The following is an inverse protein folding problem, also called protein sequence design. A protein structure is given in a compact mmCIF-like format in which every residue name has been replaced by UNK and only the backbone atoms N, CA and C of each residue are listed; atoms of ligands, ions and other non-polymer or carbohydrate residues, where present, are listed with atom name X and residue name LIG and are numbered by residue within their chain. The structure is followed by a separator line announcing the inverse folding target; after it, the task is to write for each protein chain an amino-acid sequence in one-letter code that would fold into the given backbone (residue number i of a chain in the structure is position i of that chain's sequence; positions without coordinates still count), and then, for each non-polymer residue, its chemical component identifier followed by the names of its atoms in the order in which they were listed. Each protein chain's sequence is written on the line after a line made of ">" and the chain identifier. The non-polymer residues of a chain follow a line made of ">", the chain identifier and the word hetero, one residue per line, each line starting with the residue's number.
data_IF_914207831895
#
_entry.id   IF_914207831895
#
_cell.length_a   1.000
_cell.length_b   1.000
_cell.length_c   1.000
_cell.angle_alpha   90.00
_cell.angle_beta   90.00
_cell.angle_gamma   90.00
#
_symmetry.space_group_name_H-M   'P 1'
#
loop_
_entity.id
_entity.type
_entity.pdbx_description
1 polymer ?
#
# COMPACT_ATOMS: atom_id res chain seq x y z
N UNK A 1 -2.49 49.65 18.39
CA UNK A 1 -1.27 49.20 19.77
C UNK A 1 -0.76 48.76 19.60
N UNK A 2 0.83 48.85 20.13
CA UNK A 2 1.90 48.50 19.68
C UNK A 2 2.40 47.27 20.74
N UNK A 3 2.86 46.10 20.82
CA UNK A 3 3.31 45.67 21.69
C UNK A 3 4.08 44.56 21.62
N UNK A 4 5.35 44.47 21.48
CA UNK A 4 6.79 43.23 21.45
C UNK A 4 6.94 42.37 20.49
N UNK A 5 7.86 42.39 19.76
CA UNK A 5 9.09 41.41 19.50
C UNK A 5 9.52 40.78 20.67
N UNK A 6 9.80 39.74 20.43
CA UNK A 6 10.62 38.49 21.08
C UNK A 6 11.91 37.95 20.69
N UNK A 7 12.89 38.15 21.49
CA UNK A 7 14.17 37.99 20.39
C UNK A 7 14.73 36.70 21.42
N UNK A 8 14.69 35.18 20.85
CA UNK A 8 15.10 34.40 20.88
C UNK A 8 16.17 33.59 20.60
N UNK A 9 16.78 33.62 21.51
CA UNK A 9 18.76 33.53 21.74
C UNK A 9 19.43 32.11 20.77
N UNK A 10 20.50 32.62 20.34
CA UNK A 10 20.80 31.26 19.20
C UNK A 10 21.46 30.35 20.69
N UNK A 11 21.72 29.21 20.97
CA UNK A 11 22.44 28.11 21.75
C UNK A 11 23.19 27.32 20.32
N UNK A 12 24.76 28.32 20.14
CA UNK A 12 25.80 27.25 19.48
C UNK A 12 26.80 26.39 20.66
N UNK A 13 26.22 25.62 20.61
CA UNK A 13 27.03 24.08 21.14
C UNK A 13 27.83 23.54 19.98
N UNK A 14 28.85 23.71 20.35
CA UNK A 14 29.95 22.99 19.35
C UNK A 14 30.42 22.11 20.71
N UNK A 15 30.12 20.69 20.35
CA UNK A 15 30.40 19.66 21.16
C UNK A 15 31.27 18.80 20.04
N UNK A 16 32.97 19.15 20.15
CA UNK A 16 33.88 18.23 19.53
C UNK A 16 33.52 16.40 19.90
N UNK A 17 33.68 16.10 18.55
CA UNK A 17 33.80 14.69 18.38
C UNK A 17 35.29 14.58 17.61
N UNK A 18 35.57 13.39 18.36
CA UNK A 18 36.71 12.73 19.07
C UNK A 18 36.66 11.42 17.81
N UNK A 19 37.69 10.80 17.34
CA UNK A 19 37.53 10.20 16.47
C UNK A 19 37.04 8.72 16.66
N UNK A 20 35.93 8.47 15.94
CA UNK A 20 36.09 6.60 15.86
C UNK A 20 36.08 6.90 14.39
N UNK A 21 37.41 5.37 13.89
CA UNK A 21 36.60 5.50 12.28
C UNK A 21 35.20 4.63 11.78
N UNK A 22 34.31 5.29 12.33
CA UNK A 22 32.94 4.54 11.71
C UNK A 22 32.77 4.74 9.59
N UNK A 23 32.36 3.82 9.51
CA UNK A 23 32.34 3.67 8.20
C UNK A 23 31.42 4.91 7.17
N UNK A 24 31.08 5.83 6.79
CA UNK A 24 30.47 6.73 6.11
C UNK A 24 29.20 5.97 5.49
N UNK A 25 28.39 5.47 6.58
CA UNK A 25 27.46 5.37 5.69
C UNK A 25 26.72 6.37 4.86
N UNK A 26 27.77 6.33 3.27
CA UNK A 26 27.05 7.12 2.37
C UNK A 26 25.72 6.96 2.08
N UNK A 27 24.70 7.98 2.64
CA UNK A 27 23.54 8.10 1.62
C UNK A 27 23.21 8.02 0.41
N UNK A 28 23.27 6.86 -0.21
CA UNK A 28 23.26 6.83 -2.06
C UNK A 28 22.08 7.93 -1.42
N UNK A 29 22.10 8.97 -2.61
CA UNK A 29 21.10 9.74 -3.22
C UNK A 29 20.30 8.92 -4.10
N UNK A 30 19.11 8.33 -3.58
CA UNK A 30 18.06 7.54 -3.91
C UNK A 30 17.77 8.12 -5.02
N UNK A 31 18.55 7.28 -6.46
CA UNK A 31 18.01 8.11 -7.98
C UNK A 31 16.68 7.87 -7.94
N UNK A 32 15.81 8.84 -8.01
CA UNK A 32 14.74 9.07 -8.31
C UNK A 32 13.89 7.97 -8.97
N UNK A 33 13.33 7.81 -8.98
CA UNK A 33 12.12 6.54 -9.62
C UNK A 33 11.97 6.93 -11.02
N UNK A 34 11.47 8.51 -11.05
CA UNK A 34 11.72 9.67 -12.06
C UNK A 34 12.78 9.40 -13.48
N UNK A 35 13.91 8.34 -13.15
CA UNK A 35 14.67 8.33 -14.12
C UNK A 35 14.58 6.62 -14.77
N UNK A 36 13.76 6.06 -14.27
CA UNK A 36 13.65 4.54 -14.81
C UNK A 36 12.48 4.68 -15.84
N UNK A 37 11.78 5.24 -15.53
CA UNK A 37 10.41 5.48 -16.58
C UNK A 37 11.47 5.81 -18.32
N UNK A 38 10.22 4.64 -19.20
CA UNK A 38 10.71 5.08 -20.75
C UNK A 38 10.68 6.82 -21.15
N UNK A 39 11.60 6.87 -21.76
CA UNK A 39 11.13 8.57 -22.39
C UNK A 39 9.84 8.83 -23.08
N UNK A 40 9.25 7.76 -23.76
CA UNK A 40 7.63 7.94 -24.30
C UNK A 40 6.62 7.46 -22.94
N UNK A 41 7.11 6.95 -22.44
CA UNK A 41 5.95 6.73 -21.34
C UNK A 41 5.97 8.06 -20.24
N UNK A 42 7.22 8.95 -20.10
CA UNK A 42 7.40 9.93 -19.19
C UNK A 42 6.53 10.75 -19.56
N UNK A 43 6.44 11.40 -21.05
CA UNK A 43 5.68 12.16 -22.26
C UNK A 43 4.15 11.88 -22.13
N UNK A 44 4.13 10.75 -22.19
CA UNK A 44 2.52 10.80 -22.07
C UNK A 44 1.54 10.56 -21.11
N UNK A 45 2.89 10.52 -19.53
CA UNK A 45 2.27 10.78 -18.41
C UNK A 45 1.87 12.06 -17.96
N UNK A 46 3.15 13.09 -18.62
CA UNK A 46 3.05 14.13 -18.05
C UNK A 46 1.79 15.23 -18.99
N UNK A 47 1.53 14.17 -20.22
CA UNK A 47 0.23 15.31 -20.66
C UNK A 47 -1.03 14.52 -20.47
N UNK A 48 -0.88 13.72 -19.92
CA UNK A 48 -2.31 12.77 -18.97
C UNK A 48 -3.15 12.13 -19.55
N UNK A 49 -2.45 12.07 -21.16
CA UNK A 49 -3.84 11.43 -21.82
C UNK A 49 -3.09 9.65 -21.71
N UNK A 50 -4.79 9.01 -21.17
CA UNK A 50 -4.58 7.49 -21.02
C UNK A 50 -4.46 6.80 -22.18
N UNK A 51 -4.59 7.50 -23.42
CA UNK A 51 -4.73 6.46 -24.61
C UNK A 51 -3.12 6.35 -25.04
N UNK A 52 -2.41 7.55 -25.14
CA UNK A 52 -0.74 7.60 -25.19
C UNK A 52 -0.10 6.39 -24.15
N UNK A 53 -0.51 6.54 -22.61
CA UNK A 53 -0.19 5.61 -21.57
C UNK A 53 -0.10 4.70 -22.18
N UNK A 54 -1.73 4.33 -23.04
CA UNK A 54 -2.00 2.44 -22.78
C UNK A 54 -0.99 2.34 -23.87
N UNK A 55 -0.72 3.32 -25.26
CA UNK A 55 -0.27 3.09 -26.49
C UNK A 55 1.48 2.12 -26.40
N UNK A 56 1.87 3.60 -25.41
CA UNK A 56 3.04 3.15 -24.93
C UNK A 56 3.70 2.28 -24.18
N UNK A 57 2.61 1.21 -23.05
CA UNK A 57 2.68 0.15 -22.05
C UNK A 57 2.60 -0.95 -23.28
N UNK A 58 1.73 -0.96 -24.57
CA UNK A 58 1.61 -1.68 -25.47
C UNK A 58 2.71 -2.24 -26.16
N UNK A 59 3.39 -0.93 -26.72
CA UNK A 59 4.51 -1.50 -27.49
C UNK A 59 5.95 -1.55 -26.81
N UNK A 60 5.93 -0.95 -25.55
CA UNK A 60 7.12 -1.59 -24.58
C UNK A 60 6.85 -2.40 -24.26
N UNK A 61 5.85 -3.43 -24.10
CA UNK A 61 6.08 -4.66 -23.47
C UNK A 61 5.94 -5.90 -24.79
N UNK A 62 5.80 -5.55 -25.89
CA UNK A 62 5.65 -6.19 -27.02
C UNK A 62 4.70 -7.60 -26.87
N UNK A 63 3.81 -7.15 -26.09
CA UNK A 63 2.94 -7.94 -25.97
C UNK A 63 2.96 -9.06 -24.63
N UNK A 64 4.35 -9.16 -23.85
CA UNK A 64 4.79 -9.95 -22.59
C UNK A 64 3.95 -9.05 -21.96
N UNK A 65 3.10 -10.10 -21.10
CA UNK A 65 1.85 -9.91 -20.08
C UNK A 65 2.82 -9.34 -18.56
N UNK A 66 3.79 -10.28 -18.33
CA UNK A 66 4.57 -9.57 -17.29
C UNK A 66 5.40 -8.55 -17.82
N UNK A 67 5.86 -8.41 -18.63
CA UNK A 67 6.46 -7.06 -18.84
C UNK A 67 5.46 -5.86 -18.67
N UNK A 68 4.00 -6.03 -19.05
CA UNK A 68 3.02 -5.14 -19.05
C UNK A 68 2.76 -4.84 -17.17
N UNK A 69 2.85 -5.72 -16.80
CA UNK A 69 2.48 -5.52 -15.06
C UNK A 69 3.92 -4.57 -14.83
N UNK A 70 5.00 -4.63 -15.08
CA UNK A 70 6.04 -4.12 -14.60
C UNK A 70 5.95 -2.45 -14.95
N UNK A 71 5.54 -2.40 -16.19
CA UNK A 71 5.63 -1.06 -16.87
C UNK A 71 4.11 -0.33 -16.22
N UNK A 72 3.18 -1.21 -16.23
CA UNK A 72 1.82 -0.67 -15.13
C UNK A 72 2.25 -0.11 -13.90
N UNK A 73 3.21 -1.10 -12.82
CA UNK A 73 3.80 -0.79 -11.69
C UNK A 73 4.81 0.46 -11.64
N UNK A 74 5.28 0.44 -12.76
CA UNK A 74 6.05 2.06 -13.04
C UNK A 74 5.19 3.51 -13.08
N UNK A 75 4.37 3.20 -14.22
CA UNK A 75 3.31 4.34 -14.36
C UNK A 75 2.81 4.69 -13.18
N UNK A 76 2.45 3.58 -12.24
CA UNK A 76 1.33 4.25 -10.92
C UNK A 76 1.94 4.69 -9.65
N UNK A 77 3.43 4.20 -10.01
CA UNK A 77 4.54 4.65 -9.29
C UNK A 77 4.19 5.90 -9.48
N UNK A 78 4.60 6.15 -10.30
CA UNK A 78 4.71 7.62 -11.31
C UNK A 78 3.38 8.82 -10.54
N UNK A 79 2.68 8.07 -11.18
CA UNK A 79 0.97 8.25 -10.86
C UNK A 79 0.93 8.86 -9.33
N UNK A 80 1.51 8.21 -8.35
CA UNK A 80 1.23 8.49 -7.05
C UNK A 80 2.27 9.82 -6.97
N UNK A 81 3.39 10.32 -7.33
CA UNK A 81 4.13 11.63 -7.16
C UNK A 81 3.12 12.47 -7.75
N UNK A 82 2.52 12.07 -8.62
CA UNK A 82 1.59 13.49 -9.05
C UNK A 82 0.56 14.25 -9.00
N UNK A 83 -0.04 13.18 -7.82
CA UNK A 83 -1.24 13.08 -7.10
C UNK A 83 -1.40 14.89 -6.07
N UNK A 84 -0.05 15.50 -6.05
CA UNK A 84 -0.09 17.05 -5.45
C UNK A 84 0.06 17.63 -6.63
N UNK A 85 0.58 17.16 -7.89
CA UNK A 85 1.00 18.61 -8.89
C UNK A 85 -0.25 19.13 -9.98
N UNK A 86 -0.48 17.32 -10.20
CA UNK A 86 -1.22 16.96 -11.48
C UNK A 86 -2.50 16.08 -11.25
N UNK A 87 -3.58 15.99 -10.14
CA UNK A 87 -4.10 14.84 -9.59
C UNK A 87 -5.28 14.25 -10.67
N UNK A 88 -5.50 14.89 -12.23
CA UNK A 88 -6.06 14.59 -12.91
C UNK A 88 -5.23 13.44 -13.35
N UNK A 89 -4.05 13.99 -13.96
CA UNK A 89 -3.17 12.83 -15.07
C UNK A 89 -2.64 11.98 -14.03
N UNK A 90 -2.58 11.82 -12.61
CA UNK A 90 -2.18 10.68 -11.67
C UNK A 90 -3.30 9.66 -11.70
N UNK A 91 -4.70 10.21 -11.82
CA UNK A 91 -5.88 9.65 -11.64
C UNK A 91 -5.93 8.58 -13.39
N UNK A 92 -6.00 9.44 -14.31
CA UNK A 92 -5.42 8.88 -15.72
C UNK A 92 -4.40 7.73 -15.96
N UNK A 93 -3.55 8.15 -15.21
CA UNK A 93 -2.43 6.86 -15.36
C UNK A 93 -2.73 6.08 -14.36
N UNK A 94 -3.19 6.02 -13.40
CA UNK A 94 -3.86 4.99 -12.10
C UNK A 94 -4.75 3.82 -13.00
N UNK A 95 -5.88 4.77 -13.84
CA UNK A 95 -7.00 4.12 -14.34
C UNK A 95 -6.37 3.36 -15.69
N UNK A 96 -5.39 3.35 -16.29
CA UNK A 96 -4.64 2.79 -17.39
C UNK A 96 -3.89 1.48 -16.99
N UNK A 97 -3.10 1.68 -15.76
CA UNK A 97 -2.66 0.72 -15.20
C UNK A 97 -3.42 0.14 -14.35
N UNK A 98 -4.64 0.01 -13.82
CA UNK A 98 -5.71 -0.75 -13.84
C UNK A 98 -6.12 -1.89 -14.79
N UNK A 99 -6.22 -0.72 -15.95
CA UNK A 99 -7.03 -1.68 -16.81
C UNK A 99 -6.15 -2.43 -17.38
N UNK A 100 -4.94 -2.08 -17.37
CA UNK A 100 -3.67 -3.77 -18.04
C UNK A 100 -3.26 -4.53 -17.17
N UNK A 101 -3.57 -4.44 -15.89
CA UNK A 101 -3.82 -5.38 -14.65
C UNK A 101 -5.32 -6.31 -14.56
N UNK A 102 -5.95 -5.94 -15.43
CA UNK A 102 -7.33 -6.38 -15.56
C UNK A 102 -7.17 -7.44 -16.17
N UNK A 103 -6.30 -7.69 -17.28
CA UNK A 103 -6.55 -8.73 -18.34
C UNK A 103 -5.95 -9.84 -17.73
N UNK A 104 -6.41 -11.12 -17.85
CA UNK A 104 -6.26 -12.15 -17.27
C UNK A 104 -5.08 -12.74 -17.08
N UNK A 105 -4.32 -12.62 -18.70
CA UNK A 105 -3.25 -13.05 -18.77
C UNK A 105 -1.59 -12.26 -18.08
N UNK A 106 -2.05 -11.10 -17.60
CA UNK A 106 -1.30 -10.14 -16.81
C UNK A 106 -1.65 -10.59 -15.28
N UNK A 107 -2.44 -10.92 -14.86
CA UNK A 107 -2.82 -11.63 -13.21
C UNK A 107 -2.27 -12.93 -13.10
N UNK A 108 -2.26 -13.50 -14.30
CA UNK A 108 -1.77 -15.16 -13.88
C UNK A 108 0.05 -14.78 -14.10
N UNK A 109 0.45 -14.15 -14.84
CA UNK A 109 1.79 -14.31 -15.25
C UNK A 109 2.46 -13.26 -13.89
N UNK A 110 1.90 -12.41 -13.92
CA UNK A 110 2.39 -11.36 -12.70
C UNK A 110 1.19 -10.71 -11.59
N UNK A 111 0.78 -12.04 -10.49
CA UNK A 111 0.01 -11.75 -9.63
C UNK A 111 0.62 -10.85 -8.75
N UNK A 112 1.65 -10.60 -8.21
CA UNK A 112 1.89 -9.70 -7.21
C UNK A 112 2.13 -8.02 -7.88
N UNK A 113 2.09 -8.19 -9.02
CA UNK A 113 2.52 -6.79 -10.02
C UNK A 113 1.12 -6.06 -9.79
N UNK A 114 0.11 -7.06 -10.12
CA UNK A 114 -1.00 -7.00 -10.24
C UNK A 114 -1.45 -6.22 -9.26
N UNK A 115 -1.68 -6.71 -7.69
CA UNK A 115 -1.89 -6.49 -6.94
C UNK A 115 -1.64 -5.80 -6.37
N UNK A 116 0.15 -5.25 -6.49
CA UNK A 116 0.96 -3.90 -6.24
C UNK A 116 -0.10 -2.59 -6.96
N UNK A 117 -0.19 -2.90 -7.97
CA UNK A 117 -0.71 -1.71 -9.00
C UNK A 117 -2.09 -1.59 -8.80
N UNK A 118 -2.93 -2.26 -7.72
CA UNK A 118 -4.50 -2.08 -7.99
C UNK A 118 -4.19 -1.44 -6.44
N UNK A 119 -3.17 -1.65 -5.50
CA UNK A 119 -3.18 -0.91 -4.13
C UNK A 119 -2.54 0.63 -4.29
N UNK A 120 -1.85 0.91 -5.30
CA UNK A 120 -1.08 2.05 -5.27
C UNK A 120 -2.19 2.84 -5.88
N UNK A 121 -3.44 2.14 -6.87
CA UNK A 121 -4.23 2.97 -7.48
C UNK A 121 -5.55 3.14 -6.45
N UNK A 122 -5.67 1.92 -5.36
CA UNK A 122 -6.44 2.28 -4.19
C UNK A 122 -5.90 3.81 -3.27
N UNK A 123 -4.99 3.47 -3.18
CA UNK A 123 -4.26 5.25 -2.49
C UNK A 123 -4.26 6.23 -3.32
N UNK A 124 -4.47 6.89 -4.46
CA UNK A 124 -4.17 7.61 -5.23
C UNK A 124 -5.68 8.34 -5.44
N UNK A 125 -6.97 6.68 -5.20
CA UNK A 125 -8.41 7.35 -5.57
C UNK A 125 -8.68 8.09 -4.28
N UNK A 126 -8.48 7.38 -2.80
CA UNK A 126 -8.67 8.02 -1.72
C UNK A 126 -7.91 9.01 -1.55
N UNK A 127 -7.46 9.77 -2.44
CA UNK A 127 -6.60 11.20 -2.47
C UNK A 127 -7.44 12.51 -2.08
N UNK A 128 -8.17 13.35 -1.01
CA UNK A 128 -9.19 14.64 -1.82
C UNK A 128 -9.16 15.55 -3.01
N UNK A 129 -7.81 15.48 -3.32
CA UNK A 129 -7.27 15.93 -4.34
C UNK A 129 -7.61 15.18 -5.76
N UNK A 130 -7.49 13.90 -5.64
CA UNK A 130 -8.24 13.22 -6.70
C UNK A 130 -9.47 13.11 -7.07
N UNK A 131 -10.00 13.13 -6.33
CA UNK A 131 -11.80 12.78 -5.40
C UNK A 131 -12.45 14.18 -5.97
N UNK A 132 -11.91 15.28 -5.65
CA UNK A 132 -12.15 16.84 -6.12
C UNK A 132 -11.90 16.74 -7.67
N UNK A 133 -11.14 16.66 -8.23
CA UNK A 133 -10.72 16.77 -9.87
C UNK A 133 -11.18 15.53 -10.60
N UNK A 134 -11.79 14.58 -10.35
CA UNK A 134 -12.45 13.89 -11.06
C UNK A 134 -13.17 12.72 -10.64
N UNK A 135 -14.43 13.29 -9.55
CA UNK A 135 -15.12 11.83 -8.66
C UNK A 135 -15.61 10.67 -9.46
N UNK A 136 -16.29 11.19 -10.91
CA UNK A 136 -16.82 9.95 -11.60
C UNK A 136 -15.56 8.72 -11.84
N UNK A 137 -14.45 9.51 -12.34
CA UNK A 137 -13.31 8.46 -12.09
C UNK A 137 -12.81 7.64 -11.23
N UNK A 138 -12.31 8.35 -10.50
CA UNK A 138 -12.43 7.39 -9.05
C UNK A 138 -13.84 6.77 -8.90
N UNK A 139 -14.76 6.39 -8.61
CA UNK A 139 -15.56 5.65 -9.06
C UNK A 139 -14.97 4.69 -10.12
N UNK A 140 -15.02 4.91 -11.11
CA UNK A 140 -14.48 3.64 -12.04
C UNK A 140 -13.06 2.92 -11.63
N UNK A 141 -12.35 3.71 -11.32
CA UNK A 141 -10.98 2.96 -10.64
C UNK A 141 -10.99 2.13 -9.79
N UNK A 142 -12.04 2.68 -8.44
CA UNK A 142 -12.12 1.86 -7.32
C UNK A 142 -12.94 0.84 -8.01
N UNK A 143 -13.95 0.47 -8.48
CA UNK A 143 -14.71 -0.67 -8.97
C UNK A 143 -13.99 -1.62 -9.99
N UNK A 144 -12.57 -1.17 -10.31
CA UNK A 144 -11.85 -2.29 -11.14
C UNK A 144 -10.68 -2.71 -10.35
N UNK A 145 -10.17 -1.28 -9.61
CA UNK A 145 -9.35 -2.10 -8.66
C UNK A 145 -9.35 -3.11 -7.52
N UNK A 146 -10.70 -2.81 -6.95
CA UNK A 146 -10.87 -4.14 -6.20
C UNK A 146 -11.28 -5.56 -7.11
N UNK A 147 -12.05 -5.20 -7.68
CA UNK A 147 -12.42 -6.55 -8.81
C UNK A 147 -10.43 -7.44 -9.20
N UNK A 148 -9.96 -6.43 -9.72
CA UNK A 148 -8.71 -7.26 -9.44
C UNK A 148 -8.37 -7.38 -8.00
N UNK A 149 -8.07 -6.73 -7.25
CA UNK A 149 -7.58 -7.00 -6.27
C UNK A 149 -8.63 -8.48 -5.64
N UNK A 150 -9.42 -8.75 -5.39
CA UNK A 150 -10.27 -9.68 -5.52
C UNK A 150 -10.05 -10.87 -5.96
N UNK A 151 -9.56 -11.15 -6.99
CA UNK A 151 -9.28 -12.35 -7.98
C UNK A 151 -8.27 -13.05 -7.49
N UNK A 152 -9.11 -14.41 -7.29
CA UNK A 152 -8.52 -15.54 -7.03
C UNK A 152 -6.81 -15.58 -6.88
N UNK A 153 -6.18 -15.45 -8.11
CA UNK A 153 -4.75 -15.32 -7.95
C UNK A 153 -4.31 -13.94 -7.95
N UNK A 154 -4.76 -13.17 -7.85
CA UNK A 154 -4.23 -11.91 -7.33
C UNK A 154 -4.47 -11.45 -5.80
N UNK A 155 -5.11 -12.34 -5.01
CA UNK A 155 -5.80 -11.97 -3.57
C UNK A 155 -4.51 -13.48 -3.14
N UNK A 156 -4.37 -14.30 -3.68
CA UNK A 156 -3.31 -15.33 -3.01
C UNK A 156 -1.92 -14.90 -3.27
N UNK A 157 -1.51 -13.98 -3.94
CA UNK A 157 -0.20 -13.65 -4.08
C UNK A 157 -0.06 -12.28 -2.43
N UNK A 158 -1.19 -11.51 -2.54
CA UNK A 158 -1.44 -10.92 -1.25
C UNK A 158 -1.95 -10.41 -0.78
N UNK A 159 -2.86 -11.26 0.40
CA UNK A 159 -3.98 -11.18 0.68
C UNK A 159 -3.95 -9.97 1.97
N UNK A 160 -3.39 -9.58 2.56
CA UNK A 160 -3.43 -8.23 3.30
C UNK A 160 -3.44 -7.07 2.45
N UNK A 161 -2.57 -6.43 1.79
CA UNK A 161 -2.87 -5.72 0.97
C UNK A 161 -4.02 -5.90 -0.23
N UNK A 162 -4.66 -6.99 -0.71
CA UNK A 162 -6.30 -7.12 -1.12
C UNK A 162 -7.02 -6.60 -0.39
N UNK A 163 -7.10 -7.09 1.10
CA UNK A 163 -8.25 -6.75 1.90
C UNK A 163 -8.27 -4.72 2.22
N UNK A 164 -6.79 -4.36 1.76
CA UNK A 164 -6.34 -2.59 2.10
C UNK A 164 -6.90 -2.47 1.22
N UNK A 165 -6.62 -2.85 -0.46
CA UNK A 165 -7.58 -2.47 -1.84
C UNK A 165 -8.98 -2.17 -1.56
N UNK A 166 -9.81 -3.42 -0.87
CA UNK A 166 -11.56 -3.10 -0.61
C UNK A 166 -11.46 -2.06 0.07
N UNK A 167 -11.00 -1.82 1.11
CA UNK A 167 -11.10 -1.03 2.76
C UNK A 167 -10.91 0.27 1.39
N UNK A 168 -9.88 0.43 0.97
CA UNK A 168 -9.92 2.05 0.32
C UNK A 168 -10.55 2.81 -0.70
N UNK A 169 -11.20 1.84 -2.00
CA UNK A 169 -12.05 1.69 -3.06
C UNK A 169 -13.34 1.72 -2.50
N UNK A 170 -13.20 0.97 -0.79
CA UNK A 170 -15.36 1.53 -0.45
C UNK A 170 -15.40 2.85 0.45
N UNK A 171 -14.10 3.10 1.11
CA UNK A 171 -14.17 4.94 1.43
C UNK A 171 -13.90 5.29 0.38
N UNK A 172 -13.37 5.38 -0.77
CA UNK A 172 -13.65 6.31 -1.84
C UNK A 172 -15.01 6.65 -2.48
N UNK A 173 -15.52 5.46 -2.88
CA UNK A 173 -16.61 5.16 -3.36
C UNK A 173 -17.83 5.43 -2.13
N UNK A 174 -17.57 5.75 -0.88
CA UNK A 174 -18.72 6.07 -0.30
C UNK A 174 -18.41 7.61 0.41
N UNK A 175 -17.27 8.44 -0.61
CA UNK A 175 -17.42 9.81 -0.39
C UNK A 175 -18.08 10.43 -1.25
N UNK A 176 -18.95 11.34 0.11
CA UNK A 176 -19.95 11.99 -0.98
C UNK A 176 -20.03 12.55 -2.17
N UNK A 177 -18.91 13.49 -2.58
CA UNK A 177 -18.45 13.95 -3.78
C UNK A 177 -18.61 12.60 -5.02
N UNK A 178 -18.29 11.49 -4.72
CA UNK A 178 -18.26 10.57 -5.23
C UNK A 178 -19.26 9.81 -5.62
N UNK A 179 -20.26 9.72 -4.77
CA UNK A 179 -21.83 9.11 -4.50
C UNK A 179 -22.38 10.33 -5.44
N UNK A 180 -22.74 11.50 -5.36
CA UNK A 180 -23.13 12.47 -6.02
C UNK A 180 -22.38 12.11 -6.95
N UNK A 181 -21.20 11.52 -7.49
CA UNK A 181 -21.01 11.75 -9.13
C UNK A 181 -21.69 10.60 -9.37
N UNK A 182 -21.34 9.34 -9.12
CA UNK A 182 -21.63 7.89 -9.68
C UNK A 182 -22.43 7.45 -8.19
N UNK A 183 -23.80 7.52 -8.23
CA UNK A 183 -24.60 7.09 -7.29
C UNK A 183 -24.44 5.70 -7.23
N UNK A 184 -24.13 4.61 -7.94
CA UNK A 184 -23.80 3.41 -8.45
C UNK A 184 -22.96 2.63 -7.96
N UNK A 185 -21.84 3.34 -7.93
CA UNK A 185 -20.51 2.71 -7.68
C UNK A 185 -20.03 1.98 -6.03
N UNK A 186 -20.88 2.87 -5.20
CA UNK A 186 -20.86 2.00 -3.97
C UNK A 186 -21.47 0.78 -3.63
N UNK A 187 -22.53 0.69 -4.64
CA UNK A 187 -23.40 -0.88 -4.77
C UNK A 187 -22.22 -1.62 -5.51
N UNK A 188 -21.92 -1.24 -6.50
CA UNK A 188 -20.59 -1.87 -7.16
C UNK A 188 -19.74 -2.96 -6.45
N UNK A 189 -19.01 -1.39 -5.48
CA UNK A 189 -17.84 -2.19 -4.72
C UNK A 189 -18.41 -2.64 -3.60
N UNK A 190 -19.49 -2.43 -3.14
CA UNK A 190 -19.91 -3.15 -2.05
C UNK A 190 -20.59 -4.70 -2.46
N UNK A 191 -21.34 -4.87 -3.31
CA UNK A 191 -21.71 -6.21 -4.14
C UNK A 191 -20.11 -7.19 -4.56
N UNK A 192 -19.10 -6.57 -5.15
CA UNK A 192 -17.86 -6.85 -5.02
C UNK A 192 -16.85 -7.53 -4.12
N UNK A 193 -17.04 -7.01 -2.52
CA UNK A 193 -16.88 -7.00 -1.60
C UNK A 193 -17.41 -8.25 -0.45
N UNK A 194 -18.77 -8.15 -0.66
CA UNK A 194 -19.80 -9.44 -0.34
C UNK A 194 -19.49 -10.49 -0.61
N UNK A 195 -19.35 -10.50 -2.34
CA UNK A 195 -18.95 -11.66 -3.13
C UNK A 195 -17.74 -12.31 -2.54
N UNK A 196 -16.66 -11.81 -2.50
CA UNK A 196 -15.43 -11.75 -2.26
C UNK A 196 -15.52 -12.32 -0.58
N UNK A 197 -15.95 -11.76 0.34
CA UNK A 197 -16.13 -12.28 1.52
C UNK A 197 -16.97 -14.02 2.19
N UNK A 198 -17.17 -14.12 0.82
CA UNK A 198 -18.27 -15.29 0.34
C UNK A 198 -17.63 -16.39 0.02
N UNK A 199 -16.26 -15.78 -0.92
CA UNK A 199 -15.55 -16.91 -2.05
C UNK A 199 -14.77 -17.81 -1.21
N UNK A 200 -15.14 -19.13 -1.01
CA UNK A 200 -14.57 -20.08 -0.52
C UNK A 200 -12.72 -20.38 -0.89
N UNK A 201 -12.50 -19.96 -2.03
CA UNK A 201 -10.94 -20.08 -2.47
C UNK A 201 -10.27 -18.48 -2.22
N UNK A 202 -10.86 -17.84 -1.33
CA UNK A 202 -10.18 -16.31 -0.93
C UNK A 202 -10.48 -17.30 0.81
N UNK A 203 -11.44 -17.24 1.33
CA UNK A 203 -11.20 -18.00 2.85
C UNK A 203 -10.25 -18.81 3.15
N UNK A 204 -9.80 -19.76 2.13
CA UNK A 204 -9.08 -20.99 2.23
C UNK A 204 -7.61 -20.27 1.97
N UNK A 205 -7.06 -19.24 1.56
CA UNK A 205 -6.26 -18.08 1.22
C UNK A 205 -5.79 -17.23 2.61
N UNK A 206 -6.56 -16.98 3.24
CA UNK A 206 -6.67 -16.29 4.57
C UNK A 206 -8.14 -16.41 5.33
N UNK A 207 -8.15 -17.02 6.48
CA UNK A 207 -9.43 -17.52 7.33
C UNK A 207 -9.82 -15.82 7.83
N UNK A 208 -8.93 -15.04 7.73
CA UNK A 208 -9.68 -13.80 8.14
C UNK A 208 -10.33 -13.21 7.13
N UNK A 209 -10.41 -13.29 6.27
CA UNK A 209 -11.07 -12.77 4.81
C UNK A 209 -12.30 -12.41 5.18
N UNK A 210 -13.43 -13.17 5.67
CA UNK A 210 -14.92 -13.11 5.84
C UNK A 210 -15.41 -12.42 6.34
N UNK A 211 -14.11 -11.79 8.01
CA UNK A 211 -14.59 -10.78 9.02
C UNK A 211 -14.26 -9.51 8.54
N UNK A 212 -13.09 -9.91 7.75
CA UNK A 212 -12.28 -8.21 7.42
C UNK A 212 -13.33 -7.83 6.37
N UNK A 213 -13.76 -8.52 5.54
CA UNK A 213 -14.39 -7.88 4.16
C UNK A 213 -15.65 -7.68 4.98
N UNK A 214 -16.19 -7.96 6.14
CA UNK A 214 -17.84 -8.10 6.79
C UNK A 214 -17.32 -6.59 7.21
N UNK A 215 -16.08 -6.14 7.70
CA UNK A 215 -15.98 -4.80 9.03
C UNK A 215 -16.03 -3.84 7.86
N UNK A 216 -15.35 -4.03 6.55
CA UNK A 216 -15.30 -2.71 5.73
C UNK A 216 -16.63 -2.46 5.06
N UNK A 217 -17.98 -3.31 5.15
CA UNK A 217 -18.47 -3.02 4.45
C UNK A 217 -19.42 -2.23 5.91
N UNK A 218 -19.37 -2.77 6.94
CA UNK A 218 -19.79 -2.00 8.12
C UNK A 218 -19.47 -0.94 9.04
N UNK A 219 -18.21 -0.54 8.29
CA UNK A 219 -18.09 1.41 8.70
C UNK A 219 -18.64 1.95 7.46
N UNK A 220 -20.19 1.83 6.95
CA UNK A 220 -20.99 2.96 6.98
C UNK A 220 -21.52 3.91 7.44
N UNK A 221 -21.48 3.33 8.91
CA UNK A 221 -21.54 4.50 10.16
C UNK A 221 -20.20 5.17 10.43
N UNK A 222 -20.35 6.69 10.04
CA UNK A 222 -19.47 7.37 11.50
C UNK A 222 -20.31 7.73 12.70
N UNK A 223 -20.13 6.62 13.40
CA UNK A 223 -20.08 6.99 14.84
C UNK A 223 -19.34 7.67 15.29
N UNK A 224 -19.56 9.18 16.26
CA UNK A 224 -18.85 10.16 16.64
C UNK A 224 -17.82 8.84 17.49
N UNK A 225 -16.77 9.43 17.29
CA UNK A 225 -15.78 8.86 18.72
C UNK A 225 -15.86 9.80 20.00
N UNK A 226 -16.59 9.38 20.71
CA UNK A 226 -16.41 9.67 21.97
C UNK A 226 -15.37 8.98 22.21
N UNK A 227 -14.23 9.99 22.76
CA UNK A 227 -12.49 9.43 23.91
C UNK A 227 -13.16 9.32 24.63
N UNK A 228 -12.94 7.70 24.64
CA UNK A 228 -12.86 6.85 26.31
C UNK A 228 -11.53 7.40 26.45
N UNK A 229 -11.24 7.89 27.14
CA UNK A 229 -9.88 8.19 27.65
C UNK A 229 -10.33 6.87 29.37
N UNK A 230 -9.46 6.14 28.70
CA UNK A 230 -9.20 4.87 29.56
C UNK A 230 -8.15 5.80 30.36
N UNK A 231 -9.08 5.46 31.59
CA UNK A 231 -8.76 5.62 33.32
C UNK A 231 -7.67 4.27 33.27
N UNK A 232 -6.29 4.60 33.33
CA UNK A 232 -5.45 3.57 33.55
C UNK A 232 -5.84 3.38 35.28
N UNK A 233 -6.26 2.12 35.23
CA UNK A 233 -5.51 1.30 36.80
C UNK A 233 -4.39 1.65 37.41
N UNK A 234 -4.47 2.33 38.75
CA UNK A 234 -3.79 2.11 39.48
C UNK A 234 -3.34 0.32 39.98
N UNK A 235 -2.22 0.31 40.02
CA UNK A 235 -1.91 -1.36 40.46
C UNK A 235 -1.29 -0.94 41.76
N UNK A 236 -1.61 -1.38 42.87
CA UNK A 236 -1.11 -0.80 43.95
C UNK A 236 0.12 -2.26 44.12
N UNK A 237 1.25 -1.79 44.48
CA UNK A 237 2.59 -2.49 44.49
C UNK A 237 2.40 -2.83 46.24
N UNK A 238 2.45 -4.00 46.06
CA UNK A 238 2.54 -4.79 47.29
C UNK A 238 3.61 -5.60 47.71
N UNK A 239 4.47 -5.16 48.23
CA UNK A 239 5.43 -5.47 48.80
C UNK A 239 6.05 -7.31 49.50
N UNK A 240 7.02 -8.00 48.77
CA UNK A 240 7.07 -9.37 49.51
C UNK A 240 8.67 -8.63 49.85
N UNK A 241 9.04 -9.23 51.28
CA UNK A 241 10.04 -8.74 52.19
C UNK A 241 11.45 -10.29 51.61
N UNK A 242 12.39 -10.11 51.66
CA UNK A 242 13.44 -10.91 51.29
C UNK A 242 13.39 -12.19 52.40
N UNK A 243 13.93 -13.09 51.97
CA UNK A 243 15.18 -13.68 52.13
C UNK A 243 16.00 -14.42 51.51
N UNK A 244 17.42 -13.92 50.94
CA UNK A 244 18.72 -14.60 51.55
C UNK A 244 18.85 -16.12 51.16
N UNK A 245 19.81 -16.30 49.97
CA UNK A 245 20.31 -17.71 49.43
C UNK A 245 20.87 -17.89 48.39
N UNK A 246 21.86 -17.85 48.29
CA UNK A 246 23.12 -19.20 47.74
C UNK A 246 23.20 -18.62 46.21
N UNK A 247 24.57 -19.15 45.75
CA UNK A 247 25.04 -18.47 44.61
C UNK A 247 25.44 -19.60 43.20
N UNK A 248 25.68 -18.98 42.08
CA UNK A 248 26.67 -19.64 40.97
C UNK A 248 25.98 -20.74 40.26
N UNK A 249 25.70 -20.45 38.84
CA UNK A 249 26.03 -21.35 37.49
C UNK A 249 25.95 -20.85 36.40
N UNK A 250 26.34 -20.70 35.55
CA UNK A 250 26.66 -19.74 34.12
C UNK A 250 26.19 -20.97 33.48
N UNK A 251 25.19 -20.93 32.52
CA UNK A 251 24.90 -21.99 30.89
C UNK A 251 26.12 -22.47 29.99
N UNK A 252 26.34 -23.15 29.74
CA UNK A 252 27.23 -23.54 28.59
C UNK A 252 26.98 -23.33 27.45
N UNK A 253 27.51 -22.93 26.31
CA UNK A 253 27.18 -23.15 24.51
C UNK A 253 27.42 -24.61 24.01
N UNK A 254 25.77 -25.56 24.09
CA UNK A 254 26.41 -26.40 23.67
C UNK A 254 25.97 -26.21 21.80
N UNK A 255 27.41 -26.87 21.10
CA UNK A 255 27.40 -26.79 19.80
C UNK A 255 26.61 -28.25 19.06
N UNK A 256 25.34 -27.88 18.30
CA UNK A 256 25.23 -28.75 17.50
C UNK A 256 25.47 -28.27 15.25
N UNK A 257 26.20 -28.42 15.11
CA UNK A 257 26.39 -28.76 13.79
C UNK A 257 25.68 -29.90 13.21
N UNK A 258 24.59 -29.38 12.66
CA UNK A 258 24.06 -30.65 11.94
C UNK A 258 24.40 -30.65 10.42
N UNK A 259 25.52 -31.00 9.69
CA UNK A 259 25.75 -30.90 8.36
C UNK A 259 24.90 -32.30 7.86
N UNK A 260 24.03 -32.20 7.11
CA UNK A 260 23.22 -33.39 6.45
C UNK A 260 23.42 -33.09 4.74
N UNK A 261 24.65 -33.68 4.20
CA UNK A 261 24.53 -34.01 3.01
C UNK A 261 24.43 -35.47 2.53
N UNK A 262 22.99 -35.12 1.24
CA UNK A 262 22.17 -36.52 0.77
C UNK A 262 22.89 -36.90 -0.61
N UNK A 263 23.26 -38.25 -0.42
CA UNK A 263 24.46 -37.88 -2.24
C UNK A 263 23.64 -38.35 -3.48
N UNK A 264 23.84 -37.73 -4.05
CA UNK A 264 23.63 -38.13 -5.72
C UNK A 264 23.68 -39.81 -6.22
N UNK A 265 22.31 -40.26 -6.58
CA UNK A 265 22.39 -41.53 -7.81
C UNK A 265 22.52 -41.26 -9.18
N UNK A 266 23.56 -41.54 -9.74
CA UNK A 266 23.30 -41.75 -11.16
C UNK A 266 22.61 -43.13 -11.45
N UNK A 267 22.06 -43.30 -12.43
CA UNK A 267 21.56 -43.82 -13.68
C UNK A 267 20.23 -44.90 -13.66
#
# INVERSE_FOLDING_TARGET
>A
MKLLRSVGVAFLVSTAFVGAYGTTTAFAQQSGVQNQLPPALRAALLSGNAGAIQQAIQVLSAGNPARQAELAQQVVAAAEQLVQSNPKAALAAAQVAVNVVSNGSVQTSAPASANNVAAIAARIIVNPNVIQAAPAQVAQVATQAVRVATSPVVYQANPTASVQVAANTHAAVNNPTVVAADPTALQQVSAVISQASANQSLNGSNSSNASQMNSILAQQQPQPQQQQQQQQTQTVVQQPQDPVGDPIEPPSPESEAVNNASPIRPS
#
